data_IF_148600041851
#
_entry.id   IF_148600041851
#
_cell.length_a   1.000
_cell.length_b   1.000
_cell.length_c   1.000
_cell.angle_alpha   90.00
_cell.angle_beta   90.00
_cell.angle_gamma   90.00
#
_symmetry.space_group_name_H-M   'P 1'
#
loop_
_entity.id
_entity.type
_entity.pdbx_description
1 polymer ?
#
# COMPACT_ATOMS: atom_id res chain seq x y z
N UNK A 1 22.82 61.01 -8.97
CA UNK A 1 22.94 59.89 -9.76
C UNK A 1 23.50 58.64 -8.70
N UNK A 2 24.16 59.40 -7.90
CA UNK A 2 24.85 57.61 -6.90
C UNK A 2 24.06 56.58 -6.55
N UNK A 3 23.12 57.57 -6.04
CA UNK A 3 21.77 56.64 -5.14
C UNK A 3 20.82 55.75 -6.23
N UNK A 4 20.89 55.99 -7.26
CA UNK A 4 19.71 55.29 -8.20
C UNK A 4 20.44 54.00 -8.33
N UNK A 5 22.13 54.07 -8.70
CA UNK A 5 22.98 53.32 -8.96
C UNK A 5 22.72 51.98 -7.81
N UNK A 6 22.71 52.31 -6.32
CA UNK A 6 22.97 51.83 -5.19
C UNK A 6 21.81 50.92 -4.82
N UNK A 7 20.68 52.10 -5.60
CA UNK A 7 19.06 50.92 -5.70
C UNK A 7 19.04 50.18 -5.90
N UNK A 8 19.27 50.47 -7.67
CA UNK A 8 19.19 49.48 -8.60
C UNK A 8 19.94 47.95 -8.32
N UNK A 9 21.08 48.13 -7.69
CA UNK A 9 22.67 47.43 -7.19
C UNK A 9 21.76 46.47 -6.22
N UNK A 10 21.23 47.08 -5.04
CA UNK A 10 20.59 45.95 -4.17
C UNK A 10 19.32 45.54 -4.52
N UNK A 11 18.48 45.98 -5.70
CA UNK A 11 17.59 45.48 -6.53
C UNK A 11 18.16 43.71 -6.82
N UNK A 12 18.87 44.06 -7.81
CA UNK A 12 19.76 42.93 -8.19
C UNK A 12 20.12 41.72 -7.58
N UNK A 13 20.66 42.37 -6.20
CA UNK A 13 21.10 41.60 -5.63
C UNK A 13 19.81 40.44 -4.87
N UNK A 14 18.69 41.35 -4.34
CA UNK A 14 17.97 40.61 -3.91
C UNK A 14 16.78 39.68 -4.74
N UNK A 15 16.94 39.66 -6.14
CA UNK A 15 16.39 39.23 -6.74
C UNK A 15 17.20 38.26 -7.15
N UNK A 16 18.49 38.17 -7.14
CA UNK A 16 19.65 36.85 -7.13
C UNK A 16 19.14 36.17 -5.80
N UNK A 17 19.35 36.23 -4.82
CA UNK A 17 19.47 35.69 -3.77
C UNK A 17 18.10 34.76 -3.38
N UNK A 18 17.17 35.19 -4.12
CA UNK A 18 15.85 34.30 -4.38
C UNK A 18 16.01 32.94 -5.07
N UNK A 19 16.78 33.04 -5.78
CA UNK A 19 17.09 31.37 -6.24
C UNK A 19 17.81 30.53 -5.89
N UNK A 20 18.15 30.56 -4.51
CA UNK A 20 19.49 29.74 -3.92
C UNK A 20 18.91 29.09 -2.90
N UNK A 21 17.53 29.46 -3.08
CA UNK A 21 16.81 28.55 -1.69
C UNK A 21 15.71 27.75 -2.02
N UNK A 22 15.50 27.60 -3.09
CA UNK A 22 14.51 26.12 -3.65
C UNK A 22 15.65 25.12 -4.09
N UNK A 23 16.25 24.50 -3.38
CA UNK A 23 16.85 22.72 -3.80
C UNK A 23 15.72 22.31 -3.03
N UNK A 24 14.68 21.38 -4.08
CA UNK A 24 13.96 20.78 -3.21
C UNK A 24 14.31 19.32 -3.68
N UNK A 25 14.72 18.92 -2.34
CA UNK A 25 14.67 17.54 -2.06
C UNK A 25 15.54 16.93 -2.86
N UNK A 26 17.17 17.13 -2.53
CA UNK A 26 17.92 16.46 -2.79
C UNK A 26 18.41 15.45 -1.86
N UNK A 27 17.54 14.26 -1.51
CA UNK A 27 18.04 13.34 -1.04
C UNK A 27 18.80 12.58 -1.00
N UNK A 28 19.97 12.56 0.09
CA UNK A 28 21.47 12.59 -0.26
C UNK A 28 21.73 11.15 -0.87
N UNK A 29 22.32 10.64 -1.46
CA UNK A 29 23.01 9.75 -1.93
C UNK A 29 22.68 8.37 -1.19
N UNK A 30 23.17 8.53 0.25
CA UNK A 30 23.27 7.91 1.24
C UNK A 30 21.55 7.35 1.96
N UNK A 31 21.38 8.58 1.82
CA UNK A 31 19.30 8.14 2.14
C UNK A 31 18.77 6.99 1.12
N UNK A 32 18.88 6.99 0.22
CA UNK A 32 18.62 6.47 -1.03
C UNK A 32 18.71 5.11 -0.82
N UNK A 33 20.38 4.65 -0.68
CA UNK A 33 20.84 3.50 -0.30
C UNK A 33 20.48 3.00 0.78
N UNK A 34 20.14 3.80 2.07
CA UNK A 34 19.62 3.00 3.30
C UNK A 34 17.83 2.72 3.11
N UNK A 35 17.17 3.04 2.53
CA UNK A 35 15.82 3.22 1.70
C UNK A 35 15.72 2.15 0.61
N UNK A 36 16.63 1.84 0.33
CA UNK A 36 17.03 0.72 -1.15
C UNK A 36 17.19 -0.55 0.17
N UNK A 37 18.09 -0.33 0.57
CA UNK A 37 18.34 -2.16 2.21
C UNK A 37 17.20 -2.21 2.66
N UNK A 38 16.47 -1.11 3.23
CA UNK A 38 15.29 -0.85 3.85
C UNK A 38 14.04 -1.86 3.38
N UNK A 39 14.15 -1.67 1.63
CA UNK A 39 13.07 -2.50 1.15
C UNK A 39 13.32 -4.06 0.51
N UNK A 40 14.89 -4.13 0.48
CA UNK A 40 15.17 -5.72 0.31
C UNK A 40 14.95 -6.76 1.67
N UNK A 41 15.44 -5.91 3.15
CA UNK A 41 14.57 -6.40 3.77
C UNK A 41 12.94 -6.78 4.53
N UNK A 42 12.47 -5.92 3.87
CA UNK A 42 10.84 -5.84 3.91
C UNK A 42 10.91 -6.92 2.82
N UNK A 43 11.24 -7.09 1.72
CA UNK A 43 11.15 -8.34 0.97
C UNK A 43 11.41 -9.93 0.87
N UNK A 44 12.58 -9.86 1.98
CA UNK A 44 12.99 -10.80 2.46
C UNK A 44 12.07 -11.20 3.64
N UNK A 45 11.37 -10.37 4.58
CA UNK A 45 10.31 -10.91 5.49
C UNK A 45 8.94 -11.11 4.78
N UNK A 46 8.55 -10.30 3.66
CA UNK A 46 7.35 -10.64 3.28
C UNK A 46 7.51 -11.98 2.46
N UNK A 47 8.18 -12.70 2.00
CA UNK A 47 8.32 -13.69 1.33
C UNK A 47 8.45 -14.78 2.51
N UNK A 48 9.00 -14.28 3.94
CA UNK A 48 9.12 -15.52 5.26
C UNK A 48 7.40 -15.24 5.47
N UNK A 49 6.95 -14.16 5.68
CA UNK A 49 5.65 -13.77 6.54
C UNK A 49 4.42 -14.61 5.24
N UNK A 50 4.56 -14.49 3.92
CA UNK A 50 3.42 -15.00 3.07
C UNK A 50 3.44 -16.43 3.41
N UNK A 51 2.52 -16.73 4.12
CA UNK A 51 1.56 -17.98 4.27
C UNK A 51 0.30 -17.76 3.80
N UNK A 52 -0.54 -16.84 3.82
CA UNK A 52 -1.81 -16.70 3.30
C UNK A 52 -1.57 -15.73 1.81
N UNK A 53 -1.39 -16.57 0.90
CA UNK A 53 -1.97 -16.26 -0.52
C UNK A 53 -3.65 -16.02 -0.89
N UNK A 54 -3.37 -16.30 -1.57
CA UNK A 54 -4.97 -15.49 -2.45
C UNK A 54 -5.81 -17.52 -2.39
N UNK A 55 -5.11 -17.86 -2.46
CA UNK A 55 -5.67 -19.61 -2.44
C UNK A 55 -6.27 -20.16 -0.85
N UNK A 56 -5.09 -19.88 -0.21
CA UNK A 56 -5.18 -19.90 0.98
C UNK A 56 -5.91 -19.09 1.52
N UNK A 57 -5.93 -17.97 1.60
CA UNK A 57 -6.68 -16.93 2.28
C UNK A 57 -8.59 -17.62 1.82
N UNK A 58 -8.55 -18.17 0.56
CA UNK A 58 -10.13 -18.13 0.20
C UNK A 58 -10.37 -19.46 0.72
N UNK A 59 -9.64 -20.43 1.18
CA UNK A 59 -9.76 -21.43 1.50
C UNK A 59 -10.27 -21.04 3.38
N UNK A 60 -9.64 -20.75 3.63
CA UNK A 60 -9.84 -20.65 5.06
C UNK A 60 -11.22 -19.91 5.17
N UNK A 61 -11.11 -18.86 4.33
CA UNK A 61 -12.48 -18.03 4.80
C UNK A 61 -13.94 -18.87 4.38
N UNK A 62 -13.68 -19.65 3.21
CA UNK A 62 -14.87 -20.46 2.82
C UNK A 62 -14.78 -21.91 4.08
N UNK A 63 -13.87 -22.15 4.65
CA UNK A 63 -14.35 -23.31 5.18
C UNK A 63 -14.88 -22.07 7.01
N UNK A 64 -14.32 -21.52 7.14
CA UNK A 64 -15.00 -20.68 8.43
C UNK A 64 -16.14 -19.99 7.92
N UNK A 65 -16.64 -19.68 6.58
CA UNK A 65 -18.03 -19.19 6.03
C UNK A 65 -19.04 -20.92 5.95
N UNK A 66 -18.63 -21.86 5.91
CA UNK A 66 -19.27 -23.34 6.32
C UNK A 66 -19.36 -23.22 7.62
N UNK A 67 -18.54 -23.44 8.74
CA UNK A 67 -18.74 -23.41 10.17
C UNK A 67 -19.91 -22.84 10.45
N UNK A 68 -19.77 -21.12 10.48
CA UNK A 68 -20.77 -20.32 10.56
C UNK A 68 -22.31 -20.53 10.00
N UNK A 69 -22.31 -21.23 8.63
CA UNK A 69 -23.78 -21.66 8.02
C UNK A 69 -23.78 -23.06 8.81
N UNK A 70 -22.73 -23.58 9.03
CA UNK A 70 -23.59 -25.33 9.42
C UNK A 70 -24.10 -24.94 11.01
N UNK A 71 -23.65 -23.67 11.96
CA UNK A 71 -24.00 -23.65 13.23
C UNK A 71 -25.41 -22.98 12.98
N UNK A 72 -25.65 -21.91 12.32
CA UNK A 72 -27.21 -20.81 11.63
C UNK A 72 -27.52 -22.53 11.33
N UNK A 73 -27.97 -23.20 10.52
CA UNK A 73 -29.06 -24.18 10.23
C UNK A 73 -28.88 -25.25 11.59
N UNK A 74 -27.93 -25.41 12.50
CA UNK A 74 -28.36 -26.15 13.75
C UNK A 74 -29.43 -25.22 14.44
N UNK A 75 -28.69 -24.18 14.64
CA UNK A 75 -29.68 -23.19 15.23
C UNK A 75 -31.38 -23.07 14.97
N UNK A 76 -31.31 -22.77 14.13
CA UNK A 76 -32.79 -23.03 13.02
C UNK A 76 -33.37 -24.35 13.14
N UNK A 77 -32.79 -25.21 12.93
CA UNK A 77 -33.08 -26.74 13.55
C UNK A 77 -34.02 -26.79 14.63
N UNK A 78 -32.90 -26.58 15.55
CA UNK A 78 -33.07 -26.43 17.18
C UNK A 78 -35.01 -25.40 17.63
N UNK A 79 -34.84 -24.49 17.46
CA UNK A 79 -35.80 -23.78 16.84
C UNK A 79 -37.06 -23.70 16.47
N UNK A 80 -37.23 -24.84 15.47
CA UNK A 80 -38.09 -25.40 14.18
C UNK A 80 -38.47 -24.30 13.22
N UNK A 81 -37.56 -23.56 12.72
CA UNK A 81 -37.73 -22.43 12.18
C UNK A 81 -36.95 -22.74 10.84
N UNK A 82 -37.30 -22.29 9.53
CA UNK A 82 -36.88 -22.53 8.01
C UNK A 82 -35.26 -22.30 8.38
N UNK A 83 -34.11 -22.77 7.14
CA UNK A 83 -33.00 -21.79 6.86
C UNK A 83 -33.48 -20.87 5.74
N UNK A 84 -33.61 -19.74 5.40
CA UNK A 84 -33.55 -18.44 4.71
C UNK A 84 -32.25 -18.06 4.37
N UNK A 85 -30.88 -18.29 4.69
CA UNK A 85 -30.02 -17.81 4.48
C UNK A 85 -28.83 -18.75 3.91
N UNK A 86 -28.02 -18.70 2.53
CA UNK A 86 -27.30 -19.69 2.04
C UNK A 86 -26.32 -19.90 2.54
N UNK A 87 -25.33 -20.35 2.15
CA UNK A 87 -23.88 -20.28 2.51
C UNK A 87 -22.97 -19.16 2.13
N UNK A 88 -22.92 -18.68 1.31
CA UNK A 88 -22.41 -17.34 0.48
C UNK A 88 -22.84 -15.88 1.48
N UNK A 89 -23.85 -15.96 2.00
CA UNK A 89 -24.29 -15.43 3.06
C UNK A 89 -23.41 -15.07 4.00
N UNK A 90 -22.49 -15.79 4.35
CA UNK A 90 -21.58 -15.84 5.59
C UNK A 90 -19.88 -15.99 5.01
N UNK A 91 -20.21 -16.09 3.96
CA UNK A 91 -18.81 -15.09 3.76
C UNK A 91 -18.27 -13.74 3.87
N UNK A 92 -17.65 -13.55 4.48
CA UNK A 92 -17.10 -11.88 4.36
C UNK A 92 -16.21 -11.64 2.90
N UNK A 93 -16.69 -10.67 2.30
CA UNK A 93 -16.31 -10.30 0.84
C UNK A 93 -14.84 -9.20 1.03
N UNK A 94 -14.61 -9.11 2.49
CA UNK A 94 -13.44 -8.10 2.21
C UNK A 94 -12.43 -9.09 3.49
N UNK A 95 -12.74 -10.09 3.91
CA UNK A 95 -11.57 -11.22 4.60
C UNK A 95 -10.23 -11.44 3.60
N UNK A 96 -10.40 -11.65 2.29
CA UNK A 96 -9.54 -11.72 1.48
C UNK A 96 -9.12 -10.68 0.45
N UNK A 97 -9.58 -9.14 0.87
CA UNK A 97 -9.17 -7.87 -0.04
C UNK A 97 -7.73 -7.60 -0.08
N UNK A 98 -6.94 -8.10 0.89
CA UNK A 98 -5.61 -8.39 0.39
C UNK A 98 -5.01 -9.83 0.14
N UNK A 99 -4.30 -10.01 -0.28
CA UNK A 99 -4.01 -11.43 -1.01
C UNK A 99 -2.78 -11.63 -1.22
N UNK A 100 -2.17 -10.65 -1.77
CA UNK A 100 -1.03 -10.60 -2.79
C UNK A 100 0.05 -10.98 -1.49
N UNK A 101 0.43 -11.94 -1.48
CA UNK A 101 2.03 -11.99 -1.65
C UNK A 101 2.82 -11.13 -2.73
N UNK A 102 2.74 -10.54 -3.47
CA UNK A 102 3.70 -9.69 -4.43
C UNK A 102 4.56 -9.26 -4.12
N UNK A 103 5.17 -9.90 -3.05
CA UNK A 103 6.33 -9.82 -2.30
C UNK A 103 7.39 -8.62 -4.05
N UNK A 104 7.49 -8.88 -4.72
CA UNK A 104 8.04 -8.30 -6.35
C UNK A 104 7.49 -7.26 -6.13
N UNK A 105 6.21 -7.24 -6.84
CA UNK A 105 5.59 -5.30 -6.60
C UNK A 105 5.50 -5.01 -5.73
N UNK A 106 5.45 -5.47 -4.23
CA UNK A 106 5.88 -4.20 -3.82
C UNK A 106 7.25 -3.48 -3.11
N UNK A 107 8.00 -4.98 -3.40
CA UNK A 107 9.86 -4.28 -3.81
C UNK A 107 10.24 -2.98 -4.48
N UNK A 108 9.07 -3.35 -5.60
CA UNK A 108 9.02 -2.42 -7.03
C UNK A 108 8.81 -1.04 -6.73
N UNK A 109 7.90 -1.01 -5.61
CA UNK A 109 6.73 -0.29 -5.15
C UNK A 109 7.64 0.57 -4.28
N UNK A 110 8.26 0.31 -3.27
CA UNK A 110 9.62 0.35 -2.29
C UNK A 110 10.47 0.89 -2.96
N UNK A 111 11.06 0.54 -3.42
CA UNK A 111 12.25 1.16 -4.91
C UNK A 111 11.43 2.63 -5.69
N UNK A 112 10.76 2.18 -6.19
CA UNK A 112 10.18 3.84 -6.83
C UNK A 112 9.73 5.16 -5.75
N UNK A 113 9.42 4.39 -4.56
CA UNK A 113 9.47 5.60 -3.39
C UNK A 113 10.59 5.76 -2.84
N UNK A 114 11.76 5.17 -2.76
CA UNK A 114 12.79 5.86 -2.24
C UNK A 114 13.39 6.67 -3.52
N UNK A 115 13.04 6.35 -4.46
CA UNK A 115 13.68 7.82 -5.73
C UNK A 115 12.85 8.78 -5.73
N UNK A 116 11.48 9.03 -5.36
CA UNK A 116 10.46 9.84 -5.33
C UNK A 116 9.79 10.18 -6.79
N UNK A 117 10.26 9.50 -7.66
CA UNK A 117 9.44 8.78 -8.74
C UNK A 117 8.16 8.15 -8.63
N UNK A 118 7.33 8.01 -8.36
CA UNK A 118 6.38 7.07 -8.34
C UNK A 118 5.42 7.51 -9.54
N UNK A 119 5.45 6.03 -10.92
CA UNK A 119 4.66 5.75 -11.74
C UNK A 119 3.31 5.39 -11.55
N UNK A 120 2.71 6.03 -11.17
CA UNK A 120 1.06 5.33 -11.20
C UNK A 120 0.72 5.27 -12.11
N UNK A 121 -0.09 3.60 -12.18
CA UNK A 121 -0.86 3.40 -13.22
C UNK A 121 -1.75 3.42 -12.14
N UNK A 122 -3.19 3.19 -12.42
CA UNK A 122 -4.60 3.13 -12.19
C UNK A 122 -4.90 1.58 -12.59
N UNK A 123 -4.48 0.44 -11.48
CA UNK A 123 -4.80 -0.61 -11.73
C UNK A 123 -5.76 -1.30 -10.84
N UNK A 124 -7.05 -2.02 -11.59
CA UNK A 124 -7.78 -2.19 -10.60
C UNK A 124 -6.92 -2.97 -9.49
N UNK A 125 -8.12 -3.39 -8.24
CA UNK A 125 -7.93 -3.98 -7.31
C UNK A 125 -7.14 -5.27 -7.80
N UNK A 126 -6.57 -5.92 -7.63
CA UNK A 126 -6.50 -7.48 -7.74
C UNK A 126 -7.56 -8.10 -7.04
N UNK A 127 -8.18 -8.96 -7.47
CA UNK A 127 -9.65 -9.90 -6.93
C UNK A 127 -8.57 -11.33 -6.84
N UNK A 128 -9.18 -11.60 -5.45
CA UNK A 128 -9.35 -13.32 -5.65
C UNK A 128 -10.41 -13.63 -6.79
N UNK A 129 -9.84 -14.49 -8.14
CA UNK A 129 -10.70 -15.30 -8.68
C UNK A 129 -10.44 -16.79 -8.39
#
# INVERSE_FOLDING_TARGET
>A
MSYFIRLICCALLLVLSGCATQQPGMVKSKEIAQCMQLCEQRFDSCKQQCSNNCPRCSLVASEEAEKNYRQYVHDKQVQGGYVSRGLNSYRDPLQCRKVTCNCTSDLLTCKQNCTGVIQKRLQAVPYCT
#
